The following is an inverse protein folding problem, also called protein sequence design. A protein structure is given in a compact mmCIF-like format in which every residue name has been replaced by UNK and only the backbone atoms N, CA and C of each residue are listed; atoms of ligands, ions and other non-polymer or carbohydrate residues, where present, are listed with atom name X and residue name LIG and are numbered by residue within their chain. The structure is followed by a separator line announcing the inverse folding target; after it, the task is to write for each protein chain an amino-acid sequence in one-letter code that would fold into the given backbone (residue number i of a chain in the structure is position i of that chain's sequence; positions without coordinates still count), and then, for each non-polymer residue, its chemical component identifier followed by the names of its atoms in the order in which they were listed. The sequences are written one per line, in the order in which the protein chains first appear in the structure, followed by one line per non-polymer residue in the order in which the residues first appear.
data_IF_260534314378
#
_entry.id   IF_260534314378
#
_cell.length_a   1.000
_cell.length_b   1.000
_cell.length_c   1.000
_cell.angle_alpha   90.00
_cell.angle_beta   90.00
_cell.angle_gamma   90.00
#
_symmetry.space_group_name_H-M   'P 1'
#
loop_
_entity.id
_entity.type
_entity.pdbx_description
1 polymer ?
#
# COMPACT_ATOMS: atom_id res chain seq x y z
N UNK A 1 44.90 9.60 -39.90
CA UNK A 1 46.52 9.19 -38.66
C UNK A 1 46.34 8.09 -38.33
N UNK A 2 46.98 7.21 -38.80
CA UNK A 2 46.92 6.10 -38.44
C UNK A 2 47.63 5.61 -37.32
N UNK A 3 47.31 4.82 -36.58
CA UNK A 3 47.75 3.82 -35.54
C UNK A 3 47.94 2.61 -35.70
N UNK A 4 49.42 2.31 -35.23
CA UNK A 4 50.04 1.11 -35.69
C UNK A 4 49.77 0.04 -34.25
N UNK A 5 49.46 -1.54 -34.57
CA UNK A 5 49.06 -2.65 -34.16
C UNK A 5 50.82 -2.95 -33.67
N UNK A 6 50.58 -3.63 -32.44
CA UNK A 6 51.78 -4.53 -31.87
C UNK A 6 51.42 -5.47 -31.45
N UNK A 7 51.35 -6.71 -31.85
CA UNK A 7 51.74 -8.17 -31.17
C UNK A 7 52.87 -8.64 -31.28
N UNK A 8 53.70 -9.67 -30.72
CA UNK A 8 53.75 -10.41 -29.74
C UNK A 8 54.81 -10.67 -28.91
N UNK A 9 54.75 -11.97 -27.95
CA UNK A 9 55.42 -12.93 -27.48
C UNK A 9 55.56 -14.19 -27.28
N UNK A 10 55.40 -14.90 -28.00
CA UNK A 10 55.47 -16.43 -27.62
C UNK A 10 56.85 -16.84 -26.64
N UNK A 11 57.04 -17.48 -25.67
CA UNK A 11 57.54 -18.49 -24.88
C UNK A 11 57.34 -20.01 -25.03
N UNK A 12 58.71 -20.90 -24.68
CA UNK A 12 58.96 -21.64 -25.28
C UNK A 12 58.07 -23.13 -24.18
N UNK A 13 57.45 -23.71 -24.65
CA UNK A 13 57.56 -25.35 -23.96
C UNK A 13 58.99 -25.92 -22.66
N UNK A 14 58.95 -25.99 -21.86
CA UNK A 14 60.37 -27.14 -21.43
C UNK A 14 59.70 -27.49 -20.56
N UNK A 15 59.68 -29.04 -20.69
CA UNK A 15 59.94 -30.30 -19.89
C UNK A 15 59.47 -30.65 -18.30
N UNK A 16 58.62 -31.87 -18.64
CA UNK A 16 58.35 -32.87 -17.66
C UNK A 16 59.10 -32.80 -16.15
N UNK A 17 58.46 -33.00 -15.14
CA UNK A 17 59.40 -33.68 -14.18
C UNK A 17 58.06 -34.53 -13.09
N UNK A 18 58.02 -35.94 -13.93
CA UNK A 18 56.97 -36.76 -12.92
C UNK A 18 57.81 -36.81 -11.24
N UNK A 19 56.95 -36.09 -10.01
CA UNK A 19 56.60 -36.72 -9.07
C UNK A 19 55.68 -37.10 -8.69
N UNK A 20 55.96 -38.74 -8.21
CA UNK A 20 54.53 -39.02 -7.68
C UNK A 20 54.80 -38.73 -5.92
N UNK A 21 53.49 -37.96 -5.72
CA UNK A 21 53.06 -37.82 -4.29
C UNK A 21 51.65 -38.47 -4.19
N UNK A 22 52.04 -39.37 -3.18
CA UNK A 22 50.43 -40.04 -2.93
C UNK A 22 49.44 -39.03 -2.31
N UNK A 23 48.11 -40.25 -2.55
CA UNK A 23 47.03 -39.54 -2.28
C UNK A 23 46.82 -39.10 -0.76
N UNK A 24 46.74 -37.99 -0.66
CA UNK A 24 45.69 -37.63 0.59
C UNK A 24 43.81 -37.55 0.13
N UNK A 25 43.12 -38.18 -0.01
CA UNK A 25 42.27 -38.15 -0.13
C UNK A 25 41.23 -37.02 0.75
N UNK A 26 40.84 -36.09 1.25
CA UNK A 26 40.25 -34.88 1.66
C UNK A 26 38.99 -35.30 1.56
N UNK A 27 38.14 -36.23 2.14
CA UNK A 27 36.55 -36.18 2.05
C UNK A 27 36.31 -35.09 2.63
N UNK A 28 35.91 -33.87 1.58
CA UNK A 28 34.96 -32.80 2.29
C UNK A 28 34.21 -33.38 2.81
N UNK A 29 33.30 -33.73 4.06
CA UNK A 29 32.28 -34.28 4.42
C UNK A 29 31.32 -32.46 3.81
N UNK A 30 30.87 -32.45 3.13
CA UNK A 30 29.48 -31.10 2.70
C UNK A 30 28.84 -31.62 3.60
N UNK A 31 28.38 -30.76 4.87
CA UNK A 31 27.86 -30.07 5.76
C UNK A 31 26.77 -29.69 4.90
N UNK A 32 25.82 -30.23 4.47
CA UNK A 32 24.75 -29.94 3.62
C UNK A 32 23.51 -29.41 4.70
N UNK A 33 23.83 -28.13 5.51
CA UNK A 33 23.03 -27.75 6.56
C UNK A 33 21.88 -27.02 5.73
N UNK A 34 20.58 -27.80 5.76
CA UNK A 34 19.18 -27.74 5.12
C UNK A 34 18.96 -26.93 6.39
N UNK A 35 19.43 -25.85 6.17
CA UNK A 35 18.52 -24.39 6.32
C UNK A 35 16.79 -24.61 6.48
N UNK A 36 16.47 -25.42 7.14
CA UNK A 36 14.60 -25.50 7.18
C UNK A 36 14.42 -24.03 7.63
N UNK A 37 13.95 -23.11 6.34
CA UNK A 37 13.20 -21.72 6.96
C UNK A 37 12.47 -22.06 7.29
N UNK A 38 11.80 -21.90 8.28
CA UNK A 38 11.12 -21.90 9.26
C UNK A 38 10.10 -20.71 8.54
N UNK A 39 9.12 -21.15 8.39
CA UNK A 39 8.18 -20.45 7.35
C UNK A 39 6.92 -20.43 8.06
N UNK A 40 6.43 -19.11 8.71
CA UNK A 40 5.42 -18.73 9.69
C UNK A 40 4.14 -18.54 8.90
N UNK A 41 2.66 -19.19 8.95
CA UNK A 41 1.82 -18.64 8.85
C UNK A 41 1.34 -17.01 8.85
N UNK A 42 0.89 -16.55 7.93
CA UNK A 42 -0.04 -14.96 8.49
C UNK A 42 -1.37 -15.07 8.01
N UNK A 43 -2.65 -14.82 8.90
CA UNK A 43 -3.41 -15.32 8.68
C UNK A 43 -4.24 -13.84 9.50
N UNK A 44 -5.94 -13.97 9.67
CA UNK A 44 -6.74 -12.92 10.61
C UNK A 44 -8.02 -12.98 10.92
N UNK A 45 -8.68 -12.38 10.89
CA UNK A 45 -10.29 -12.45 11.24
C UNK A 45 -10.75 -10.89 10.12
N UNK A 46 -11.77 -10.96 10.19
CA UNK A 46 -12.59 -9.60 9.10
C UNK A 46 -13.65 -9.49 9.47
N UNK A 47 -14.38 -8.90 9.83
CA UNK A 47 -15.40 -7.91 10.26
C UNK A 47 -16.42 -7.23 10.01
N UNK A 48 -17.44 -7.01 9.49
CA UNK A 48 -18.38 -5.96 8.79
C UNK A 48 -18.19 -6.24 7.11
N UNK A 49 -17.20 -6.77 6.60
CA UNK A 49 -17.21 -7.22 5.34
C UNK A 49 -18.38 -7.85 4.33
N UNK A 50 -19.13 -6.60 3.61
CA UNK A 50 -20.26 -7.24 3.33
C UNK A 50 -20.14 -7.25 1.78
N UNK A 51 -19.65 -6.43 0.90
CA UNK A 51 -18.84 -6.60 -0.33
C UNK A 51 -18.03 -7.16 -1.01
N UNK A 52 -18.01 -7.50 -2.24
CA UNK A 52 -16.71 -8.07 -2.60
C UNK A 52 -15.63 -6.92 -3.06
N UNK A 53 -14.74 -7.07 -3.23
CA UNK A 53 -13.74 -6.69 -3.92
C UNK A 53 -12.28 -5.88 -2.99
N UNK A 54 -12.88 -6.46 -1.45
CA UNK A 54 -11.41 -6.06 -1.00
C UNK A 54 -10.21 -7.22 -1.19
N UNK A 55 -8.99 -6.47 -1.63
CA UNK A 55 -7.39 -7.06 -1.65
C UNK A 55 -6.74 -6.79 -0.46
N UNK A 56 -6.20 -7.72 0.10
CA UNK A 56 -4.94 -7.56 1.09
C UNK A 56 -3.33 -8.02 0.49
N UNK A 57 -2.96 -7.19 1.13
CA UNK A 57 -1.38 -7.56 0.94
C UNK A 57 -0.52 -7.30 1.91
N UNK A 58 0.39 -8.55 1.93
CA UNK A 58 1.06 -8.71 3.02
C UNK A 58 2.85 -7.63 2.57
N UNK A 59 2.78 -7.42 1.65
CA UNK A 59 4.08 -7.06 0.53
C UNK A 59 4.76 -8.29 -0.13
N UNK A 60 4.63 -9.73 0.51
CA UNK A 60 4.79 -10.81 -0.75
C UNK A 60 3.87 -12.03 -1.17
N UNK A 61 2.64 -11.35 -0.93
CA UNK A 61 1.45 -11.93 -1.87
C UNK A 61 -0.01 -11.24 -1.71
N UNK A 62 -0.63 -11.10 -2.12
CA UNK A 62 -1.98 -10.68 -2.19
C UNK A 62 -3.00 -11.58 -2.54
N UNK A 63 -4.51 -11.30 -1.85
CA UNK A 63 -5.42 -12.02 -1.70
C UNK A 63 -6.72 -11.00 -2.02
N UNK A 64 -7.84 -11.72 -2.78
CA UNK A 64 -9.10 -10.97 -3.29
C UNK A 64 -9.72 -11.65 -2.50
N UNK A 65 -10.64 -11.21 -1.43
CA UNK A 65 -11.50 -11.46 -0.36
C UNK A 65 -12.69 -11.71 -0.98
N UNK A 66 -13.96 -11.95 -1.00
CA UNK A 66 -14.90 -12.15 -1.25
C UNK A 66 -16.15 -11.55 -0.13
N UNK A 67 -17.02 -10.97 -0.87
CA UNK A 67 -18.32 -10.74 0.51
C UNK A 67 -18.48 -11.65 1.49
N UNK A 68 -18.67 -10.88 2.46
CA UNK A 68 -19.39 -12.32 3.56
C UNK A 68 -18.43 -12.70 4.56
N UNK A 69 -17.15 -12.94 3.92
CA UNK A 69 -15.85 -13.93 4.13
C UNK A 69 -15.39 -13.11 5.51
N UNK A 70 -15.19 -13.68 7.01
CA UNK A 70 -14.76 -13.21 8.40
C UNK A 70 -13.59 -13.61 8.69
N UNK A 71 -12.95 -14.73 7.58
CA UNK A 71 -11.72 -15.35 7.70
C UNK A 71 -10.45 -15.20 6.99
N UNK A 72 -9.34 -14.70 6.77
CA UNK A 72 -8.19 -14.82 5.49
C UNK A 72 -6.95 -15.32 5.88
N UNK A 73 -6.28 -16.40 4.93
CA UNK A 73 -5.01 -16.56 5.07
C UNK A 73 -4.34 -16.23 4.46
N UNK A 74 -2.98 -15.74 3.83
CA UNK A 74 -2.28 -15.72 2.79
C UNK A 74 -1.18 -17.01 2.87
N UNK A 75 -1.44 -17.40 1.00
CA UNK A 75 -1.32 -18.67 0.40
C UNK A 75 0.28 -18.72 0.35
N UNK A 76 1.28 -17.37 0.07
CA UNK A 76 2.35 -17.40 0.52
C UNK A 76 3.19 -17.41 2.12
N UNK A 77 3.56 -18.25 2.60
CA UNK A 77 4.43 -18.19 4.19
C UNK A 77 5.21 -16.83 4.18
N UNK A 78 5.50 -16.32 5.50
CA UNK A 78 6.61 -15.46 5.73
C UNK A 78 7.66 -16.08 6.48
N UNK A 79 8.94 -15.77 5.94
CA UNK A 79 10.26 -16.25 6.93
C UNK A 79 9.95 -16.02 8.56
N UNK A 80 10.77 -16.96 9.50
CA UNK A 80 10.93 -16.65 10.15
C UNK A 80 11.43 -15.53 10.68
N UNK A 81 11.32 -14.36 11.52
CA UNK A 81 11.90 -13.22 11.74
C UNK A 81 11.81 -12.21 10.72
N UNK A 82 10.63 -12.49 9.37
CA UNK A 82 11.08 -11.46 8.78
C UNK A 82 10.03 -10.01 9.19
N UNK A 83 10.06 -8.88 8.72
CA UNK A 83 8.64 -8.22 9.01
C UNK A 83 7.69 -8.41 8.01
N UNK A 84 6.63 -8.29 8.39
CA UNK A 84 5.48 -8.42 7.88
C UNK A 84 4.41 -6.97 7.75
N UNK A 85 3.58 -6.37 6.66
CA UNK A 85 2.48 -5.68 6.79
C UNK A 85 1.49 -5.86 5.94
N UNK A 86 0.39 -5.57 6.55
CA UNK A 86 -0.71 -6.49 5.91
C UNK A 86 -1.51 -4.76 5.72
N UNK A 87 -2.18 -4.82 3.90
CA UNK A 87 -2.44 -3.79 4.22
C UNK A 87 -4.36 -4.00 3.07
N UNK A 88 -4.49 -3.32 2.90
CA UNK A 88 -5.58 -3.40 1.67
C UNK A 88 -5.57 -2.41 1.01
N UNK A 89 -5.31 -3.12 -0.38
CA UNK A 89 -4.64 -2.31 -1.73
C UNK A 89 -5.95 -1.77 -2.80
N UNK A 90 -6.98 -2.81 -2.34
CA UNK A 90 -8.32 -2.20 -3.09
C UNK A 90 -9.15 -2.46 -2.02
N UNK A 91 -9.77 -1.39 -2.17
CA UNK A 91 -11.23 -1.71 -1.16
C UNK A 91 -12.73 -1.91 -1.90
N UNK A 92 -13.72 -2.37 -1.12
CA UNK A 92 -14.65 -2.57 -1.64
C UNK A 92 -15.78 -1.52 -2.33
N UNK A 93 -16.08 -1.31 -3.21
CA UNK A 93 -17.18 -0.24 -3.88
C UNK A 93 -17.63 0.63 -2.68
N UNK A 94 -18.56 0.37 -1.98
CA UNK A 94 -18.96 0.81 -0.49
C UNK A 94 -18.99 0.82 0.56
N UNK A 95 -17.60 0.04 0.80
CA UNK A 95 -16.98 -0.35 2.12
C UNK A 95 -15.31 0.34 2.38
N UNK A 96 -15.15 1.34 3.66
CA UNK A 96 -13.81 1.58 3.94
C UNK A 96 -13.41 0.51 5.19
N UNK A 97 -12.09 -0.25 4.96
CA UNK A 97 -11.91 -1.00 5.68
C UNK A 97 -10.39 -1.13 6.67
N UNK A 98 -10.16 -0.92 7.54
CA UNK A 98 -9.04 -0.90 8.61
C UNK A 98 -8.40 -1.76 8.89
N UNK A 99 -7.02 -2.07 9.25
CA UNK A 99 -6.59 -3.22 9.90
C UNK A 99 -5.85 -2.61 10.83
N UNK A 100 -6.11 -3.41 11.92
CA UNK A 100 -5.41 -3.74 13.52
C UNK A 100 -4.67 -4.76 13.67
N UNK A 101 -3.56 -4.50 13.99
CA UNK A 101 -2.00 -5.55 14.34
C UNK A 101 -1.97 -6.40 13.12
N UNK A 102 -1.88 -5.30 11.98
CA UNK A 102 -1.54 -5.57 10.47
C UNK A 102 0.30 -5.22 10.64
N UNK A 103 1.03 -5.09 10.90
CA UNK A 103 2.19 -4.74 11.25
C UNK A 103 2.97 -5.80 12.37
N UNK A 104 4.33 -6.24 12.22
CA UNK A 104 5.15 -6.98 12.91
C UNK A 104 6.37 -7.83 12.61
N UNK A 105 6.95 -8.14 13.37
CA UNK A 105 8.10 -9.19 13.02
C UNK A 105 7.49 -11.00 13.06
N UNK A 106 7.63 -11.51 12.00
CA UNK A 106 7.06 -12.94 11.91
C UNK A 106 8.05 -14.53 12.97
N UNK A 107 7.71 -13.98 14.17
CA UNK A 107 8.44 -14.83 15.27
C UNK A 107 7.55 -16.12 15.30
N UNK A 108 6.23 -16.53 15.25
CA UNK A 108 5.58 -17.31 15.15
C UNK A 108 4.56 -17.18 14.11
N UNK A 109 3.41 -18.24 13.94
CA UNK A 109 2.36 -17.77 13.20
C UNK A 109 1.65 -17.08 14.14
N UNK A 110 1.15 -15.75 13.07
CA UNK A 110 0.16 -14.95 13.03
C UNK A 110 -1.05 -14.77 12.65
N UNK A 111 -2.03 -15.13 13.62
CA UNK A 111 -3.60 -15.11 13.66
C UNK A 111 -4.38 -13.72 14.19
N UNK A 112 -3.56 -12.91 14.59
CA UNK A 112 -3.88 -11.87 15.84
C UNK A 112 -4.64 -10.48 14.58
N UNK A 113 -4.28 -10.33 13.15
CA UNK A 113 -4.49 -9.30 12.35
C UNK A 113 -6.38 -9.26 12.05
N UNK A 114 -6.51 -8.43 12.79
CA UNK A 114 -8.24 -7.76 12.49
C UNK A 114 -8.56 -7.05 11.37
N UNK A 115 -9.36 -7.53 10.84
CA UNK A 115 -9.80 -6.21 9.48
C UNK A 115 -11.12 -5.75 9.63
N UNK A 116 -11.43 -4.88 9.78
CA UNK A 116 -12.53 -4.07 10.21
C UNK A 116 -13.41 -3.03 9.28
N UNK A 117 -14.36 -3.24 8.90
CA UNK A 117 -14.83 -2.72 7.46
C UNK A 117 -16.03 -2.19 7.78
N UNK A 118 -16.33 -0.92 7.69
CA UNK A 118 -18.06 -0.67 7.30
C UNK A 118 -18.57 0.65 5.90
N UNK A 119 -19.73 0.63 6.26
CA UNK A 119 -20.17 1.34 5.05
C UNK A 119 -19.55 3.08 4.70
N UNK A 120 -19.43 2.92 3.41
CA UNK A 120 -18.51 4.33 3.21
C UNK A 120 -19.58 5.67 2.67
N UNK A 121 -19.33 6.68 2.63
CA UNK A 121 -20.27 7.45 2.01
C UNK A 121 -19.68 8.45 1.42
N UNK A 122 -19.85 9.32 0.23
CA UNK A 122 -19.28 10.47 -0.43
C UNK A 122 -19.37 11.35 0.22
N UNK A 123 -18.41 12.34 -0.04
CA UNK A 123 -18.49 13.57 1.07
C UNK A 123 -18.58 15.07 0.35
N UNK A 124 -19.20 15.84 -0.30
CA UNK A 124 -19.17 16.78 -1.36
C UNK A 124 -20.26 17.78 -0.32
N UNK A 125 -20.36 19.15 -1.42
CA UNK A 125 -21.40 20.06 -0.85
C UNK A 125 -21.23 21.28 -2.07
N UNK A 126 -21.90 22.49 -1.96
CA UNK A 126 -21.85 23.24 -3.00
C UNK A 126 -21.10 24.23 -2.75
N UNK A 127 -21.00 24.91 -3.99
CA UNK A 127 -19.82 25.99 -4.03
C UNK A 127 -20.41 27.13 -4.59
N UNK A 128 -20.18 28.50 -3.76
CA UNK A 128 -20.89 29.35 -4.15
C UNK A 128 -19.59 30.71 -4.41
N UNK A 129 -20.16 31.93 -5.82
CA UNK A 129 -19.03 32.61 -6.13
C UNK A 129 -17.58 32.30 -6.49
N UNK A 130 -17.26 30.99 -6.97
CA UNK A 130 -16.13 30.71 -7.24
C UNK A 130 -15.70 31.37 -8.69
N UNK A 131 -15.29 32.25 -9.47
CA UNK A 131 -14.96 32.51 -10.35
C UNK A 131 -13.62 32.82 -11.17
N UNK A 132 -13.17 32.19 -10.52
CA UNK A 132 -11.30 31.95 -10.72
C UNK A 132 -10.37 30.31 -10.35
N UNK A 133 -10.11 29.74 -11.38
CA UNK A 133 -9.36 28.68 -10.80
C UNK A 133 -8.86 28.63 -9.73
N UNK A 134 -8.03 27.29 -9.41
CA UNK A 134 -6.55 26.99 -8.49
C UNK A 134 -7.39 26.71 -6.99
N UNK A 135 -8.63 26.88 -6.89
CA UNK A 135 -8.84 26.37 -5.56
C UNK A 135 -8.95 24.62 -5.64
N UNK A 136 -8.09 24.61 -4.27
CA UNK A 136 -7.60 23.26 -3.91
C UNK A 136 -8.27 22.70 -2.11
N UNK A 137 -9.08 21.67 -2.36
CA UNK A 137 -9.41 21.24 -0.90
C UNK A 137 -9.55 20.23 -0.35
N UNK A 138 -8.96 19.73 0.38
CA UNK A 138 -8.71 18.45 1.17
C UNK A 138 -9.59 17.81 2.48
N UNK A 139 -9.57 16.64 2.27
CA UNK A 139 -10.08 16.05 3.53
C UNK A 139 -9.06 15.00 3.92
N UNK A 140 -7.78 15.02 4.72
CA UNK A 140 -6.95 14.25 4.76
C UNK A 140 -6.35 13.82 3.61
N UNK A 141 -5.96 12.84 3.55
CA UNK A 141 -5.57 12.58 2.18
C UNK A 141 -5.88 12.46 0.67
N UNK A 142 -7.06 12.92 0.83
CA UNK A 142 -8.20 13.37 -0.55
C UNK A 142 -8.30 14.55 -0.59
N UNK A 143 -8.18 14.78 -1.83
CA UNK A 143 -7.93 16.25 -2.73
C UNK A 143 -8.96 16.39 -3.76
N UNK A 144 -9.68 17.50 -4.15
CA UNK A 144 -10.63 18.30 -5.01
C UNK A 144 -10.52 19.16 -5.36
N UNK A 145 -9.87 19.53 -6.78
CA UNK A 145 -9.68 20.79 -7.36
C UNK A 145 -11.01 21.21 -8.04
N UNK A 146 -11.93 21.82 -7.82
CA UNK A 146 -13.36 22.82 -8.74
C UNK A 146 -12.82 23.51 -9.68
N UNK A 147 -13.41 23.45 -10.83
CA UNK A 147 -13.55 24.38 -11.62
C UNK A 147 -13.89 25.42 -11.39
N UNK A 148 -13.27 26.80 -12.34
CA UNK A 148 -13.92 28.24 -12.73
C UNK A 148 -15.15 27.41 -12.71
N UNK A 149 -16.39 28.68 -12.03
CA UNK A 149 -17.68 28.69 -12.10
C UNK A 149 -18.62 27.39 -11.56
N UNK A 150 -17.69 25.85 -11.03
CA UNK A 150 -18.65 25.00 -10.08
C UNK A 150 -19.22 25.41 -9.33
N UNK A 151 -19.96 25.10 -9.20
CA UNK A 151 -21.00 25.10 -7.85
C UNK A 151 -21.35 23.91 -7.14
N UNK A 152 -20.77 22.86 -7.17
CA UNK A 152 -20.56 21.93 -6.33
C UNK A 152 -19.15 20.79 -6.26
N UNK A 153 -19.24 19.93 -5.61
CA UNK A 153 -17.70 19.75 -5.44
C UNK A 153 -18.47 18.42 -4.95
N UNK A 154 -17.63 17.30 -5.22
CA UNK A 154 -17.55 15.78 -4.34
C UNK A 154 -15.88 15.34 -4.33
N UNK A 155 -15.51 14.68 -3.16
CA UNK A 155 -14.05 14.47 -3.08
C UNK A 155 -14.01 12.98 -3.84
N UNK A 156 -12.97 12.45 -4.15
CA UNK A 156 -13.36 11.05 -4.95
C UNK A 156 -13.18 9.97 -4.25
N UNK A 157 -12.60 9.90 -2.97
CA UNK A 157 -12.90 9.53 -2.28
C UNK A 157 -13.78 8.84 -1.33
N UNK A 158 -14.16 8.02 -0.51
CA UNK A 158 -15.25 7.76 0.29
C UNK A 158 -14.89 8.11 1.65
N UNK A 159 -15.57 8.31 2.69
CA UNK A 159 -15.04 7.93 3.96
C UNK A 159 -15.99 7.46 4.89
N UNK A 160 -15.62 6.55 6.03
CA UNK A 160 -16.38 5.19 6.37
C UNK A 160 -17.80 5.53 7.54
N UNK A 161 -18.46 5.33 7.78
CA UNK A 161 -19.38 5.77 8.80
C UNK A 161 -18.86 5.41 10.26
N UNK A 162 -19.20 6.39 10.84
CA UNK A 162 -18.57 6.61 12.12
C UNK A 162 -17.11 7.58 12.22
N UNK A 163 -16.43 7.76 10.77
CA UNK A 163 -15.72 8.50 10.71
C UNK A 163 -15.58 10.37 10.96
N UNK A 164 -14.31 10.16 11.09
CA UNK A 164 -14.33 12.08 11.24
C UNK A 164 -13.89 11.92 10.00
N UNK A 165 -14.54 13.44 9.54
CA UNK A 165 -14.14 14.50 8.04
C UNK A 165 -13.83 16.14 9.07
N UNK A 166 -12.65 16.50 7.90
CA UNK A 166 -12.26 17.51 8.19
C UNK A 166 -12.08 18.31 6.57
N UNK A 167 -12.75 19.00 6.10
CA UNK A 167 -12.66 19.71 4.64
C UNK A 167 -12.12 21.03 5.01
N UNK A 168 -10.54 21.50 4.52
CA UNK A 168 -10.21 22.67 4.45
C UNK A 168 -9.96 23.11 2.97
N UNK A 169 -9.52 24.61 2.95
CA UNK A 169 -8.84 24.97 1.84
C UNK A 169 -7.34 24.79 1.70
N UNK A 170 -7.12 24.23 0.79
CA UNK A 170 -5.42 23.66 0.61
C UNK A 170 -4.43 24.93 0.52
N UNK A 171 -5.40 25.58 -1.09
CA UNK A 171 -4.80 26.39 -1.64
C UNK A 171 -6.14 27.15 -2.83
N UNK A 172 -5.68 28.71 -2.19
CA UNK A 172 -7.27 29.48 -3.03
C UNK A 172 -7.13 30.20 -4.11
N UNK A 173 -8.08 30.34 -5.05
CA UNK A 173 -8.18 30.72 -6.25
C UNK A 173 -7.17 31.97 -6.35
N UNK A 174 -6.90 32.55 -7.70
CA UNK A 174 -6.41 33.87 -7.63
C UNK A 174 -7.67 34.83 -7.49
N UNK A 175 -6.52 35.85 -6.72
CA UNK A 175 -7.79 37.13 -6.27
C UNK A 175 -9.30 36.97 -5.58
N UNK A 176 -9.35 35.73 -5.12
CA UNK A 176 -10.65 35.41 -4.49
C UNK A 176 -10.05 35.02 -3.11
N UNK A 177 -11.08 34.61 -1.81
CA UNK A 177 -10.96 34.07 -0.78
C UNK A 177 -12.08 33.22 -0.08
N UNK A 178 -11.23 31.72 -0.79
CA UNK A 178 -12.58 30.82 0.00
C UNK A 178 -12.95 30.40 1.23
N UNK A 179 -13.87 30.39 1.85
CA UNK A 179 -14.67 29.61 3.21
C UNK A 179 -15.31 28.75 3.03
N UNK A 180 -15.16 27.80 4.06
CA UNK A 180 -15.83 26.37 4.20
C UNK A 180 -17.12 26.45 5.41
N UNK A 181 -17.72 26.20 5.42
CA UNK A 181 -18.73 26.25 6.57
C UNK A 181 -19.70 24.61 6.36
N UNK A 182 -19.64 24.10 7.77
CA UNK A 182 -19.88 22.91 7.47
C UNK A 182 -18.82 21.42 7.46
N UNK A 183 -17.57 22.11 7.70
CA UNK A 183 -16.43 21.50 6.81
C UNK A 183 -16.04 20.02 7.48
N UNK A 184 -16.20 20.07 9.17
CA UNK A 184 -15.88 19.05 10.34
C UNK A 184 -17.44 18.76 10.80
N UNK A 185 -16.78 16.88 10.90
CA UNK A 185 -18.20 16.58 11.67
C UNK A 185 -17.61 15.04 11.24
N UNK A 186 -18.72 14.08 11.41
CA UNK A 186 -18.87 12.66 12.13
C UNK A 186 -19.59 12.18 10.39
N UNK A 187 -19.21 11.12 9.78
CA UNK A 187 -19.86 10.17 8.73
C UNK A 187 -20.88 9.06 9.30
N UNK A 188 -22.11 10.09 9.05
CA UNK A 188 -23.55 9.10 9.56
C UNK A 188 -23.90 7.91 8.44
N UNK A 189 -25.22 7.54 8.14
CA UNK A 189 -25.44 6.76 7.43
C UNK A 189 -25.92 7.14 6.32
N UNK A 190 -25.33 8.17 5.55
CA UNK A 190 -25.59 8.60 4.07
C UNK A 190 -24.82 9.59 3.87
N UNK A 191 -24.72 9.90 2.30
CA UNK A 191 -23.42 10.70 2.08
C UNK A 191 -23.83 12.32 2.40
N UNK A 192 -22.49 12.81 2.81
CA UNK A 192 -22.46 14.50 3.77
C UNK A 192 -22.58 15.42 1.72
N UNK A 193 -23.63 16.05 2.00
CA UNK A 193 -23.59 16.81 0.92
C UNK A 193 -24.46 18.51 1.53
N UNK A 194 -23.84 18.59 2.82
CA UNK A 194 -24.24 19.65 3.19
C UNK A 194 -22.87 20.86 3.81
N UNK A 195 -21.92 20.47 3.03
CA UNK A 195 -20.63 21.40 3.25
C UNK A 195 -20.67 22.52 2.05
N UNK A 196 -20.45 23.73 2.47
CA UNK A 196 -20.77 25.23 1.81
C UNK A 196 -19.21 25.75 1.84
N UNK A 197 -19.15 26.07 0.20
CA UNK A 197 -17.76 26.81 0.21
C UNK A 197 -18.13 28.24 -0.02
N UNK A 198 -17.78 29.22 0.13
CA UNK A 198 -18.14 30.78 -0.28
C UNK A 198 -17.08 31.28 -0.88
N UNK A 199 -16.66 31.54 -2.09
CA UNK A 199 -16.07 32.28 -2.24
C UNK A 199 -16.10 33.89 -2.63
N UNK A 200 -14.88 34.66 -2.16
CA UNK A 200 -15.33 36.14 -2.56
C UNK A 200 -13.84 36.78 -3.03
#
# INVERSE_FOLDING_TARGET
MSLPFTLPRRFPARRLMRVLAAGMAIALAGCGGSSTTTNILLSGNIVGLTDAGLTLSNGISSIVIGGGTTTFTFPNRTPLGAAYVVQPTTLPAAQVCTVTNGSGVAVKDVNTVLVTCVPSHMLGGTITGLSSGNLVMVNGGNVVSPVAGAQSFVFPGRVGQGFAYGVTVLNQPLQQNCTVINGVGTVGVSDINSIQVNCT
#
